data_IF_605845765624
#
_entry.id   IF_605845765624
#
_cell.length_a   1.000
_cell.length_b   1.000
_cell.length_c   1.000
_cell.angle_alpha   90.00
_cell.angle_beta   90.00
_cell.angle_gamma   90.00
#
_symmetry.space_group_name_H-M   'P 1'
#
loop_
_entity.id
_entity.type
_entity.pdbx_description
1 polymer ?
#
# COMPACT_ATOMS: atom_id res chain seq x y z
N UNK A 1 12.74 -0.47 -6.65
CA UNK A 1 11.86 -1.69 -6.80
C UNK A 1 10.81 -1.13 -6.86
N UNK A 2 9.13 -1.36 -7.67
CA UNK A 2 8.12 -0.71 -8.07
C UNK A 2 6.85 -1.48 -8.38
N UNK A 3 6.10 -1.80 -7.68
CA UNK A 3 5.36 -2.95 -7.94
C UNK A 3 4.37 -2.04 -8.97
N UNK A 4 3.51 -2.57 -10.08
CA UNK A 4 2.25 -1.98 -10.62
C UNK A 4 0.76 -2.63 -9.93
N UNK A 5 0.00 -1.93 -9.65
CA UNK A 5 -1.06 -2.40 -9.38
C UNK A 5 -1.78 -4.44 -9.71
N UNK A 6 -1.62 -4.15 -10.99
CA UNK A 6 -1.58 -5.45 -11.56
C UNK A 6 -0.73 -6.62 -11.16
N UNK A 7 0.26 -6.03 -10.97
CA UNK A 7 1.74 -7.05 -10.26
C UNK A 7 0.89 -7.60 -8.61
N UNK A 8 0.64 -6.48 -7.86
CA UNK A 8 0.30 -6.91 -6.53
C UNK A 8 -1.07 -7.30 -6.82
N UNK A 9 -2.05 -7.32 -7.83
CA UNK A 9 -3.06 -8.07 -7.77
C UNK A 9 -3.01 -9.80 -7.97
N UNK A 10 -1.72 -9.98 -8.43
CA UNK A 10 -1.33 -11.02 -9.26
C UNK A 10 -0.69 -11.86 -7.77
N UNK A 11 -0.37 -11.29 -7.34
CA UNK A 11 0.28 -12.07 -5.28
C UNK A 11 -0.85 -12.98 -5.01
N UNK A 12 -0.18 -14.10 -3.72
CA UNK A 12 -0.86 -14.56 -2.86
C UNK A 12 -2.02 -13.65 -2.25
N UNK A 13 -3.31 -14.14 -2.33
CA UNK A 13 -4.00 -13.40 -1.33
C UNK A 13 -4.48 -14.43 0.06
N UNK A 14 -4.23 -13.33 0.53
CA UNK A 14 -4.89 -13.75 2.23
C UNK A 14 -6.30 -13.08 2.58
N UNK A 15 -7.12 -13.75 3.26
CA UNK A 15 -8.21 -13.48 3.75
C UNK A 15 -8.57 -13.59 5.45
N UNK A 16 -8.75 -12.58 6.17
CA UNK A 16 -8.65 -12.59 7.69
C UNK A 16 -10.01 -11.85 8.33
N UNK A 17 -10.59 -12.48 9.05
CA UNK A 17 -11.75 -11.97 10.06
C UNK A 17 -10.64 -10.97 10.86
N UNK A 18 -11.14 -9.33 11.11
CA UNK A 18 -10.26 -9.09 11.94
C UNK A 18 -11.55 -8.41 12.89
N UNK A 19 -11.08 -7.78 13.85
CA UNK A 19 -12.02 -6.74 14.85
C UNK A 19 -11.21 -5.00 15.04
N UNK A 20 -11.30 -3.86 13.82
CA UNK A 20 -10.73 -3.25 14.02
C UNK A 20 -11.10 -2.37 15.38
N UNK A 21 -10.23 -1.46 15.70
CA UNK A 21 -10.42 -0.90 17.48
C UNK A 21 -9.98 0.33 16.59
N UNK A 22 -10.86 1.59 17.08
CA UNK A 22 -10.97 2.75 16.18
C UNK A 22 -10.72 3.39 17.38
N UNK A 23 -9.32 4.53 17.73
CA UNK A 23 -9.38 5.56 18.86
C UNK A 23 -10.77 6.55 19.10
N UNK A 24 -11.83 6.44 18.02
CA UNK A 24 -12.35 7.61 18.22
C UNK A 24 -13.52 6.75 18.74
N UNK A 25 -13.50 5.76 19.14
CA UNK A 25 -14.41 4.88 20.49
C UNK A 25 -15.57 4.35 19.55
N UNK A 26 -15.05 3.67 18.61
CA UNK A 26 -16.21 2.23 17.60
C UNK A 26 -15.37 1.25 17.71
N UNK A 27 -15.98 0.19 17.14
CA UNK A 27 -15.44 -1.17 16.87
C UNK A 27 -15.86 -1.37 15.84
N UNK A 28 -15.47 -2.22 14.87
CA UNK A 28 -16.02 -3.30 13.65
C UNK A 28 -15.09 -4.92 13.51
N UNK A 29 -16.13 -5.48 13.25
CA UNK A 29 -15.28 -7.07 12.90
C UNK A 29 -15.97 -6.98 11.47
N UNK A 30 -14.55 -7.16 10.45
CA UNK A 30 -14.86 -7.18 8.76
C UNK A 30 -13.48 -8.33 8.34
N UNK A 31 -14.24 -8.85 7.20
CA UNK A 31 -13.76 -9.75 6.45
C UNK A 31 -12.70 -9.15 5.63
N UNK A 32 -11.23 -8.88 5.97
CA UNK A 32 -10.37 -8.31 5.05
C UNK A 32 -9.65 -9.50 4.07
N UNK A 33 -9.43 -8.84 3.17
CA UNK A 33 -8.60 -9.45 1.79
C UNK A 33 -7.34 -8.74 0.88
N UNK A 34 -6.08 -9.13 1.08
CA UNK A 34 -5.14 -8.18 -0.08
C UNK A 34 -4.04 -9.46 0.70
N UNK A 35 -2.83 -8.99 -0.52
CA UNK A 35 -1.69 -9.31 -0.57
C UNK A 35 -0.45 -9.42 1.44
N UNK A 36 -0.62 -10.55 1.63
CA UNK A 36 0.25 -10.48 3.01
C UNK A 36 1.28 -9.99 2.86
N UNK A 37 1.58 -9.12 3.85
CA UNK A 37 2.89 -8.02 3.84
C UNK A 37 3.99 -9.24 3.96
N UNK A 38 4.06 -10.49 3.90
CA UNK A 38 4.94 -11.76 4.09
C UNK A 38 5.72 -11.87 2.67
N UNK A 39 4.80 -11.80 1.99
CA UNK A 39 4.95 -11.82 0.45
C UNK A 39 5.92 -10.62 0.13
N UNK A 40 5.81 -9.62 0.36
CA UNK A 40 5.99 -8.54 -0.55
C UNK A 40 7.39 -8.29 0.33
N UNK A 41 7.26 -8.50 1.85
CA UNK A 41 8.96 -8.53 2.38
C UNK A 41 9.90 -9.72 1.83
N UNK A 42 9.46 -11.22 0.99
CA UNK A 42 10.64 -12.13 0.48
C UNK A 42 10.67 -11.62 -0.21
N UNK A 43 9.96 -10.50 -1.13
CA UNK A 43 10.75 -10.35 -2.67
C UNK A 43 12.04 -8.76 -2.38
N UNK A 44 11.41 -8.20 -1.18
CA UNK A 44 12.53 -6.78 -1.04
C UNK A 44 13.65 -7.11 -0.61
N UNK A 45 13.67 -8.28 0.24
CA UNK A 45 14.95 -8.97 1.23
C UNK A 45 15.39 -8.26 2.11
N UNK A 46 14.44 -7.49 2.74
CA UNK A 46 14.88 -5.97 3.92
C UNK A 46 16.84 -6.80 4.49
N UNK A 47 17.41 -5.95 4.78
CA UNK A 47 18.74 -5.90 5.09
C UNK A 47 18.61 -6.48 6.87
N UNK A 48 19.37 -7.04 7.59
CA UNK A 48 19.39 -7.19 9.28
C UNK A 48 18.75 -6.28 9.69
N UNK A 49 20.20 -5.16 9.59
CA UNK A 49 20.00 -3.87 10.77
C UNK A 49 18.17 -3.46 10.32
N UNK A 50 17.20 -3.61 9.51
CA UNK A 50 16.35 -2.81 9.11
C UNK A 50 15.08 -3.22 10.77
N UNK A 51 14.31 -2.37 11.03
CA UNK A 51 13.97 -2.56 11.99
C UNK A 51 12.41 -1.41 11.84
N UNK A 52 12.08 -1.22 10.63
CA UNK A 52 10.80 -0.13 10.61
C UNK A 52 10.21 -0.13 9.20
N UNK A 53 8.94 -0.26 8.62
CA UNK A 53 7.94 -0.45 7.65
C UNK A 53 7.35 0.89 7.59
N UNK A 54 7.89 1.80 6.72
CA UNK A 54 6.69 2.85 6.90
C UNK A 54 6.35 3.07 5.35
N UNK A 55 4.56 3.44 5.86
CA UNK A 55 3.90 3.77 4.39
C UNK A 55 3.73 4.75 4.76
N UNK A 56 3.87 5.77 3.37
CA UNK A 56 3.04 6.72 2.91
C UNK A 56 1.72 6.30 1.95
N UNK A 57 1.21 7.10 2.36
CA UNK A 57 -0.53 7.37 1.76
C UNK A 57 -0.53 8.48 0.49
N UNK A 58 -1.54 8.54 -0.15
CA UNK A 58 -2.08 9.59 -1.37
C UNK A 58 -2.37 10.56 -1.06
N UNK A 59 -2.29 10.69 0.49
CA UNK A 59 -3.04 12.17 0.81
C UNK A 59 -2.52 13.15 0.00
N UNK A 60 -1.05 13.19 0.08
CA UNK A 60 -0.96 14.61 -0.83
C UNK A 60 -0.54 14.65 -2.13
N UNK A 61 -1.11 13.98 -2.77
CA UNK A 61 -0.86 13.44 -4.87
C UNK A 61 -2.27 14.49 -5.20
N UNK A 62 -1.81 15.18 -6.16
CA UNK A 62 -2.24 16.73 -6.56
C UNK A 62 -2.64 17.85 -5.09
N UNK A 63 -2.13 18.24 -4.20
CA UNK A 63 -1.80 18.70 -3.30
C UNK A 63 -0.09 19.93 -3.46
N UNK A 64 0.34 19.72 -4.73
CA UNK A 64 1.62 19.96 -5.01
C UNK A 64 2.94 20.19 -4.46
N UNK A 65 3.07 18.91 -3.72
CA UNK A 65 4.04 18.72 -2.68
C UNK A 65 5.08 17.52 -3.90
N UNK A 66 4.46 17.68 -4.58
CA UNK A 66 5.61 16.50 -5.99
C UNK A 66 5.64 17.24 -7.04
N UNK A 67 5.06 18.32 -7.16
CA UNK A 67 5.21 19.10 -8.64
C UNK A 67 4.70 18.19 -9.91
N UNK A 68 4.48 19.16 -10.60
CA UNK A 68 3.85 18.45 -12.18
C UNK A 68 4.91 17.24 -12.94
N UNK A 69 6.28 17.65 -12.14
CA UNK A 69 7.05 16.13 -12.77
C UNK A 69 7.02 14.87 -11.84
N UNK A 70 6.82 14.58 -10.83
CA UNK A 70 7.03 13.64 -10.39
C UNK A 70 5.93 12.85 -9.96
N UNK A 71 4.57 13.53 -10.07
CA UNK A 71 3.06 12.70 -10.58
C UNK A 71 2.74 12.47 -11.69
N UNK A 72 3.54 13.33 -12.98
CA UNK A 72 3.73 12.69 -14.37
C UNK A 72 4.15 11.67 -14.76
N UNK A 73 5.54 11.33 -14.32
CA UNK A 73 6.17 9.77 -14.00
C UNK A 73 5.41 8.94 -13.57
N UNK A 74 4.49 9.13 -12.33
CA UNK A 74 3.98 7.94 -11.56
C UNK A 74 2.73 7.58 -12.08
N UNK A 75 1.23 9.04 -12.97
CA UNK A 75 0.44 8.76 -13.01
C UNK A 75 0.44 9.24 -14.24
N UNK A 76 0.80 9.53 -14.76
CA UNK A 76 0.20 10.50 -16.14
C UNK A 76 0.15 9.79 -17.38
N UNK A 77 0.18 8.09 -17.09
CA UNK A 77 -0.39 7.72 -18.32
C UNK A 77 -1.51 6.16 -17.85
N UNK A 78 -1.96 6.16 -17.03
CA UNK A 78 -2.52 5.25 -16.52
C UNK A 78 -4.43 5.05 -15.47
N UNK A 79 -4.59 6.71 -16.23
CA UNK A 79 -6.36 7.14 -15.64
C UNK A 79 -6.81 7.17 -17.19
N UNK A 80 -7.57 6.50 -18.15
CA UNK A 80 -8.93 6.22 -18.44
C UNK A 80 -9.73 6.52 -17.56
N UNK A 81 -10.48 7.54 -17.31
CA UNK A 81 -12.17 7.69 -16.54
C UNK A 81 -13.03 7.10 -17.19
#
# INVERSE_FOLDING_TARGET
MVLTYDQLKAMPKQEQITQHYCIQGWSGIAKWGGVPMKAVLDIVRPLPEAKWVILYTFAHLGAGQGGYNEDHEFYGYRESI
#
